data_IF_304743497306
#
_entry.id   IF_304743497306
#
_cell.length_a   1.000
_cell.length_b   1.000
_cell.length_c   1.000
_cell.angle_alpha   90.00
_cell.angle_beta   90.00
_cell.angle_gamma   90.00
#
_symmetry.space_group_name_H-M   'P 1'
#
loop_
_entity.id
_entity.type
_entity.pdbx_description
1 polymer ?
#
# COMPACT_ATOMS: atom_id res chain seq x y z
N UNK A 1 3.28 -19.02 -1.29
CA UNK A 1 2.12 -18.25 -0.78
C UNK A 1 2.08 -17.50 0.85
N UNK A 2 2.07 -18.91 1.51
CA UNK A 2 2.09 -18.52 2.73
C UNK A 2 2.91 -17.37 3.23
N UNK A 3 3.76 -17.63 3.07
CA UNK A 3 5.30 -16.73 3.45
C UNK A 3 5.02 -15.42 3.39
N UNK A 4 4.91 -14.75 1.57
CA UNK A 4 4.33 -13.57 1.49
C UNK A 4 3.07 -13.53 1.80
N UNK A 5 2.30 -14.18 2.40
CA UNK A 5 0.54 -13.82 3.01
C UNK A 5 1.07 -13.37 4.03
N UNK A 6 1.90 -13.85 5.00
CA UNK A 6 2.24 -13.92 6.33
C UNK A 6 3.05 -12.24 6.28
N UNK A 7 3.61 -12.10 5.28
CA UNK A 7 4.79 -11.17 5.50
C UNK A 7 3.70 -9.76 5.17
N UNK A 8 3.01 -9.68 4.58
CA UNK A 8 2.19 -8.48 3.85
C UNK A 8 0.89 -8.40 5.03
N UNK A 9 0.49 -9.62 5.95
CA UNK A 9 -0.57 -9.71 6.99
C UNK A 9 -0.11 -8.79 7.97
N UNK A 10 1.34 -9.48 8.31
CA UNK A 10 2.69 -8.53 10.03
C UNK A 10 2.47 -7.02 9.54
N UNK A 11 2.77 -6.38 7.91
CA UNK A 11 2.99 -5.48 7.65
C UNK A 11 1.87 -4.40 8.33
N UNK A 12 0.59 -4.45 8.17
CA UNK A 12 -0.15 -3.42 8.80
C UNK A 12 0.24 -3.19 10.00
N UNK A 13 -0.11 -3.48 10.94
CA UNK A 13 0.15 -3.93 12.46
C UNK A 13 1.51 -4.04 12.54
N UNK A 14 2.24 -4.32 12.03
CA UNK A 14 3.43 -3.92 12.71
C UNK A 14 3.63 -1.77 11.64
N UNK A 15 3.50 -1.36 10.87
CA UNK A 15 3.34 -0.10 10.78
C UNK A 15 2.64 0.80 11.07
N UNK A 16 1.56 0.46 12.10
CA UNK A 16 1.13 1.03 12.80
C UNK A 16 1.69 1.06 14.56
N UNK A 17 1.97 -0.31 14.70
CA UNK A 17 3.11 -0.03 15.75
C UNK A 17 4.20 1.16 15.82
N UNK A 18 4.75 0.86 14.80
CA UNK A 18 6.10 1.81 14.69
C UNK A 18 5.28 3.56 15.12
N UNK A 19 4.33 3.93 14.19
CA UNK A 19 3.60 5.11 14.19
C UNK A 19 3.43 5.70 15.84
N UNK A 20 2.52 4.18 16.06
CA UNK A 20 2.63 4.08 17.94
C UNK A 20 3.24 4.47 18.47
N UNK A 21 4.88 4.06 18.71
CA UNK A 21 5.83 4.12 19.39
C UNK A 21 6.68 5.86 18.84
N UNK A 22 6.47 5.77 18.12
CA UNK A 22 7.36 7.37 17.52
C UNK A 22 7.01 8.59 17.94
N UNK A 23 5.42 7.88 17.85
CA UNK A 23 4.39 9.40 17.86
C UNK A 23 4.54 9.88 19.24
N UNK A 24 4.25 10.94 19.58
CA UNK A 24 3.82 11.36 20.48
C UNK A 24 2.17 11.53 20.92
N UNK A 25 1.41 10.50 22.07
CA UNK A 25 -0.02 10.54 22.22
C UNK A 25 -0.85 11.50 21.57
N UNK A 26 -0.85 13.02 21.75
CA UNK A 26 -1.19 14.36 21.30
C UNK A 26 -1.30 14.23 19.84
N UNK A 27 -1.01 13.35 19.37
CA UNK A 27 -0.25 13.54 17.65
C UNK A 27 -0.48 12.13 16.97
N UNK A 28 -0.89 11.17 17.76
CA UNK A 28 -1.28 9.51 17.71
C UNK A 28 -2.14 9.81 16.48
N UNK A 29 -3.12 10.06 16.63
CA UNK A 29 -5.04 10.39 16.21
C UNK A 29 -4.52 11.09 14.85
N UNK A 30 -3.70 12.22 14.49
CA UNK A 30 -3.53 12.74 13.55
C UNK A 30 -2.53 11.54 12.88
N UNK A 31 -1.55 11.29 12.86
CA UNK A 31 -0.68 10.37 12.00
C UNK A 31 -1.35 9.39 11.65
N UNK A 32 -2.11 8.49 12.71
CA UNK A 32 -2.89 7.34 12.22
C UNK A 32 -4.31 8.07 11.33
N UNK A 33 -4.75 8.79 11.46
CA UNK A 33 -5.72 9.99 9.90
C UNK A 33 -4.60 10.22 8.50
N UNK A 34 -3.93 10.21 8.90
CA UNK A 34 -3.02 10.65 7.73
C UNK A 34 -2.04 8.88 6.92
N UNK A 35 -2.41 8.45 7.91
CA UNK A 35 -1.99 7.19 7.38
C UNK A 35 -3.16 6.53 6.92
N UNK A 36 -4.30 6.43 7.07
CA UNK A 36 -5.56 5.84 6.73
C UNK A 36 -6.18 6.59 5.47
N UNK A 37 -5.86 8.26 5.34
CA UNK A 37 -5.95 8.98 4.24
C UNK A 37 -5.06 8.51 2.95
N UNK A 38 -3.43 8.50 3.05
CA UNK A 38 -2.92 7.74 2.44
C UNK A 38 -3.25 6.32 1.94
N UNK A 39 -3.56 5.47 2.86
CA UNK A 39 -4.35 4.11 2.65
C UNK A 39 -5.77 4.21 1.38
N UNK A 40 -6.12 5.26 1.40
CA UNK A 40 -7.98 5.85 0.98
C UNK A 40 -7.20 6.24 -0.32
N UNK A 41 -6.19 6.90 -0.64
CA UNK A 41 -5.60 7.25 -2.24
C UNK A 41 -5.22 6.32 -2.50
N UNK A 42 -4.41 5.50 -2.12
CA UNK A 42 -3.71 4.17 -2.69
C UNK A 42 -4.99 3.07 -3.24
N UNK A 43 -6.04 3.32 -2.56
CA UNK A 43 -7.43 2.22 -3.04
C UNK A 43 -7.96 3.13 -3.99
N UNK A 44 -8.06 4.24 -4.12
CA UNK A 44 -9.19 5.05 -4.72
C UNK A 44 -7.96 5.11 -6.46
N UNK A 45 -6.76 5.19 -6.01
CA UNK A 45 -5.60 5.29 -7.24
C UNK A 45 -6.03 3.79 -8.14
N UNK A 46 -5.83 2.85 -7.42
CA UNK A 46 -5.75 1.27 -8.13
C UNK A 46 -6.71 1.34 -9.26
N UNK A 47 -7.93 1.29 -9.03
CA UNK A 47 -8.75 1.10 -10.31
C UNK A 47 -8.54 2.30 -12.02
N UNK A 48 -7.75 3.78 -10.93
CA UNK A 48 -7.73 4.44 -12.25
C UNK A 48 -6.48 4.53 -12.90
N UNK A 49 -5.66 3.90 -11.79
CA UNK A 49 -4.26 3.55 -13.01
C UNK A 49 -4.73 2.44 -13.62
N UNK A 50 -5.37 1.34 -12.87
CA UNK A 50 -5.74 -0.15 -13.46
C UNK A 50 -7.01 -0.01 -14.87
N UNK A 51 -7.42 0.82 -14.75
CA UNK A 51 -8.04 1.55 -16.09
C UNK A 51 -7.28 2.08 -16.78
N UNK A 52 -6.83 3.07 -16.85
CA UNK A 52 -5.84 4.03 -17.80
C UNK A 52 -5.14 2.91 -18.90
N UNK A 53 -4.72 2.25 -17.67
CA UNK A 53 -3.19 1.30 -18.15
C UNK A 53 -4.23 -0.04 -19.38
N UNK A 54 -4.90 -0.64 -18.79
CA UNK A 54 -5.82 -1.53 -19.82
C UNK A 54 -6.35 -1.07 -20.77
N UNK A 55 -6.93 -0.12 -20.70
CA UNK A 55 -7.70 1.33 -21.69
C UNK A 55 -6.32 1.06 -22.66
N UNK A 56 -5.24 1.51 -22.61
CA UNK A 56 -4.21 2.24 -23.73
C UNK A 56 -3.36 0.66 -24.22
N UNK A 57 -2.91 0.39 -23.16
CA UNK A 57 -1.44 -0.92 -23.32
C UNK A 57 -2.06 -2.12 -23.26
N UNK A 58 -3.66 -2.45 -22.95
CA UNK A 58 -4.08 -3.84 -22.84
C UNK A 58 -3.77 -4.80 -21.23
N UNK A 59 -4.70 -5.63 -20.78
CA UNK A 59 -4.44 -6.16 -19.42
C UNK A 59 -3.41 -6.64 -18.95
N UNK A 60 -2.49 -7.32 -20.03
CA UNK A 60 -1.56 -7.82 -19.51
C UNK A 60 0.00 -6.86 -18.95
N UNK A 61 -0.47 -5.73 -19.28
CA UNK A 61 0.38 -4.36 -18.32
C UNK A 61 0.00 -3.91 -16.71
N UNK A 62 -0.56 -4.33 -16.45
CA UNK A 62 -1.20 -4.54 -15.25
C UNK A 62 -0.71 -5.56 -14.55
N UNK A 63 0.31 -6.62 -14.84
CA UNK A 63 1.27 -7.22 -13.74
C UNK A 63 2.63 -6.75 -14.13
N UNK A 64 2.76 -6.07 -15.45
CA UNK A 64 3.54 -5.46 -15.63
C UNK A 64 4.24 -3.74 -14.41
N UNK A 65 3.07 -3.25 -14.14
CA UNK A 65 2.90 -2.14 -13.06
C UNK A 65 3.52 -2.99 -11.86
N UNK A 66 3.24 -3.42 -11.69
CA UNK A 66 3.23 -4.41 -10.03
C UNK A 66 5.05 -5.06 -10.19
N UNK A 67 5.81 -4.86 -11.24
CA UNK A 67 6.71 -5.28 -11.40
C UNK A 67 7.78 -4.99 -11.06
N UNK A 68 8.07 -3.20 -10.95
CA UNK A 68 8.78 -2.40 -10.35
C UNK A 68 8.71 -2.37 -8.39
N UNK A 69 7.46 -2.37 -8.11
CA UNK A 69 7.07 -2.78 -6.88
C UNK A 69 7.69 -4.42 -6.17
N UNK A 70 7.82 -5.19 -6.83
CA UNK A 70 7.98 -6.44 -6.72
C UNK A 70 9.76 -6.58 -6.49
N UNK A 71 10.55 -6.22 -7.61
CA UNK A 71 11.79 -5.58 -7.82
C UNK A 71 12.17 -4.93 -6.15
N UNK A 72 11.54 -4.44 -6.20
CA UNK A 72 12.38 -2.96 -5.02
C UNK A 72 11.81 -3.94 -3.55
N UNK A 73 10.70 -4.91 -3.53
CA UNK A 73 10.33 -5.44 -2.39
C UNK A 73 11.65 -6.81 -2.29
N UNK A 74 12.38 -7.08 -3.15
CA UNK A 74 12.88 -8.37 -3.41
C UNK A 74 14.12 -7.53 -2.91
#
# INVERSE_FOLDING_TARGET
RTVQGAGAACVIPASLAVVASDIPEKRRTFAIGVWTAALAVALASGPVVGGVVTEHWGWEWVFLLNLPFGVTAA
#
